data_IF_223815016015
#
_entry.id   IF_223815016015
#
_cell.length_a   1.000
_cell.length_b   1.000
_cell.length_c   1.000
_cell.angle_alpha   90.00
_cell.angle_beta   90.00
_cell.angle_gamma   90.00
#
_symmetry.space_group_name_H-M   'P 1'
#
loop_
_entity.id
_entity.type
_entity.pdbx_description
1 polymer ?
#
# COMPACT_ATOMS: atom_id res chain seq x y z
N UNK A 1 -33.87 65.78 -57.18
CA UNK A 1 -34.71 65.03 -55.87
C UNK A 1 -34.89 63.51 -55.50
N UNK A 2 -35.94 63.23 -56.10
CA UNK A 2 -36.38 61.62 -56.11
C UNK A 2 -35.46 60.93 -56.40
N UNK A 3 -34.63 60.78 -57.48
CA UNK A 3 -34.00 59.83 -57.73
C UNK A 3 -32.34 59.48 -56.56
N UNK A 4 -32.17 60.51 -55.97
CA UNK A 4 -31.23 60.58 -55.13
C UNK A 4 -31.85 60.12 -53.88
N UNK A 5 -33.10 60.43 -53.50
CA UNK A 5 -33.71 59.33 -52.13
C UNK A 5 -34.16 58.23 -52.61
N UNK A 6 -33.85 57.58 -54.23
CA UNK A 6 -34.26 56.33 -54.63
C UNK A 6 -33.05 55.42 -54.23
N UNK A 7 -31.93 56.52 -54.25
CA UNK A 7 -30.56 55.49 -54.35
C UNK A 7 -30.06 55.13 -53.42
N UNK A 8 -30.30 56.51 -52.56
CA UNK A 8 -29.96 55.77 -50.73
C UNK A 8 -30.90 55.11 -50.33
N UNK A 9 -32.33 54.73 -50.46
CA UNK A 9 -32.83 53.69 -49.72
C UNK A 9 -32.54 52.49 -50.69
N UNK A 10 -32.00 52.11 -51.34
CA UNK A 10 -31.16 51.42 -52.65
C UNK A 10 -29.91 51.49 -51.85
N UNK A 11 -29.15 52.01 -50.91
CA UNK A 11 -28.02 51.69 -50.48
C UNK A 11 -28.19 51.13 -49.11
N UNK A 12 -28.91 51.37 -48.58
CA UNK A 12 -29.78 51.30 -46.77
C UNK A 12 -29.97 49.62 -47.10
N UNK A 13 -31.14 49.61 -48.30
CA UNK A 13 -31.11 47.93 -48.47
C UNK A 13 -30.13 47.03 -48.95
N UNK A 14 -29.30 47.35 -49.44
CA UNK A 14 -28.35 46.22 -50.07
C UNK A 14 -27.13 46.36 -48.39
N UNK A 15 -26.85 47.31 -47.91
CA UNK A 15 -26.09 47.46 -46.44
C UNK A 15 -27.20 46.68 -45.62
N UNK A 16 -28.12 47.10 -45.34
CA UNK A 16 -29.33 45.79 -44.34
C UNK A 16 -28.97 44.24 -44.86
N UNK A 17 -28.42 44.03 -46.27
CA UNK A 17 -29.05 42.75 -46.71
C UNK A 17 -27.80 42.42 -46.51
N UNK A 18 -26.40 42.53 -46.47
CA UNK A 18 -25.26 42.34 -46.52
C UNK A 18 -25.29 41.92 -45.21
N UNK A 19 -25.51 42.79 -44.17
CA UNK A 19 -25.28 42.84 -42.30
C UNK A 19 -26.46 41.01 -42.12
N UNK A 20 -27.98 41.32 -42.87
CA UNK A 20 -28.26 40.00 -42.33
C UNK A 20 -27.59 38.76 -43.05
N UNK A 21 -26.73 38.54 -44.33
CA UNK A 21 -25.83 37.52 -44.66
C UNK A 21 -24.96 37.31 -43.40
N UNK A 22 -24.29 38.63 -43.35
CA UNK A 22 -22.75 38.03 -42.44
C UNK A 22 -23.25 37.56 -41.31
N UNK A 23 -24.71 38.24 -40.14
CA UNK A 23 -25.18 37.41 -39.21
C UNK A 23 -26.13 36.03 -39.39
N UNK A 24 -25.88 35.87 -40.50
CA UNK A 24 -26.82 34.41 -40.98
C UNK A 24 -25.54 33.45 -40.90
N UNK A 25 -24.67 33.86 -41.37
CA UNK A 25 -23.00 32.98 -41.28
C UNK A 25 -22.42 32.47 -40.12
N UNK A 26 -22.20 33.85 -39.27
CA UNK A 26 -22.13 33.77 -37.84
C UNK A 26 -23.44 33.06 -36.87
N UNK A 27 -24.40 33.06 -37.48
CA UNK A 27 -25.62 32.08 -36.52
C UNK A 27 -24.93 30.77 -37.43
N UNK A 28 -24.83 30.17 -38.25
CA UNK A 28 -24.19 28.79 -38.59
C UNK A 28 -23.24 28.33 -37.85
N UNK A 29 -22.24 29.62 -37.93
CA UNK A 29 -21.22 28.91 -37.36
C UNK A 29 -21.39 28.53 -36.00
N UNK A 30 -21.83 29.74 -35.12
CA UNK A 30 -21.89 28.78 -33.43
C UNK A 30 -22.89 28.30 -33.58
N UNK A 31 -24.02 27.66 -34.23
CA UNK A 31 -24.71 26.59 -34.15
C UNK A 31 -23.75 25.36 -34.51
N UNK A 32 -23.04 25.46 -35.25
CA UNK A 32 -22.04 24.38 -35.64
C UNK A 32 -21.02 23.52 -34.83
N UNK A 33 -20.70 25.23 -33.93
CA UNK A 33 -19.79 24.96 -32.92
C UNK A 33 -20.43 24.25 -31.65
N UNK A 34 -21.44 24.66 -31.44
CA UNK A 34 -22.53 24.02 -30.27
C UNK A 34 -23.53 23.25 -30.46
N UNK A 35 -23.01 22.32 -31.75
CA UNK A 35 -23.17 21.18 -32.05
C UNK A 35 -22.06 20.17 -31.54
N UNK A 36 -20.69 20.82 -31.90
CA UNK A 36 -19.50 19.79 -31.41
C UNK A 36 -19.05 19.59 -30.08
N UNK A 37 -19.44 20.93 -29.78
CA UNK A 37 -19.19 21.05 -27.99
C UNK A 37 -20.35 20.18 -27.57
N UNK A 38 -21.78 20.11 -27.69
CA UNK A 38 -22.48 18.71 -27.46
C UNK A 38 -21.93 17.45 -27.57
N UNK A 39 -21.58 17.05 -28.80
CA UNK A 39 -21.03 15.70 -28.63
C UNK A 39 -19.72 15.56 -28.48
N UNK A 40 -18.46 16.83 -27.92
CA UNK A 40 -17.92 16.60 -27.23
C UNK A 40 -18.16 15.96 -25.78
N UNK A 41 -18.94 16.81 -25.50
CA UNK A 41 -20.04 16.51 -23.74
C UNK A 41 -20.33 15.38 -23.73
N UNK A 42 -20.82 14.26 -24.82
CA UNK A 42 -21.71 13.22 -24.36
C UNK A 42 -20.63 12.64 -24.76
N UNK A 43 -19.15 12.69 -25.88
CA UNK A 43 -18.18 11.30 -25.60
C UNK A 43 -17.63 11.44 -24.31
N UNK A 44 -17.46 12.81 -23.77
CA UNK A 44 -16.70 12.81 -22.01
C UNK A 44 -17.41 12.17 -21.17
N UNK A 45 -18.11 12.51 -21.32
CA UNK A 45 -19.73 11.72 -20.12
C UNK A 45 -19.72 10.09 -20.09
N UNK A 46 -19.78 9.44 -21.53
CA UNK A 46 -19.50 8.21 -22.20
C UNK A 46 -18.22 7.52 -21.69
N UNK A 47 -17.44 8.49 -21.62
CA UNK A 47 -15.98 7.96 -21.35
C UNK A 47 -15.59 7.78 -19.50
N UNK A 48 -16.06 8.99 -19.00
CA UNK A 48 -16.22 8.92 -17.26
C UNK A 48 -17.21 7.58 -16.88
N UNK A 49 -18.00 7.40 -17.74
CA UNK A 49 -19.50 6.27 -16.71
C UNK A 49 -18.16 4.71 -17.60
N UNK A 50 -18.17 4.79 -18.44
CA UNK A 50 -16.84 3.75 -18.16
C UNK A 50 -15.83 3.92 -17.70
N UNK A 51 -15.00 4.60 -17.30
CA UNK A 51 -13.67 4.37 -16.38
C UNK A 51 -14.36 4.32 -15.13
N UNK A 52 -15.96 4.86 -14.57
CA UNK A 52 -16.23 4.34 -13.48
C UNK A 52 -16.88 3.14 -13.50
N UNK A 53 -17.05 2.28 -14.51
CA UNK A 53 -17.38 0.84 -14.17
C UNK A 53 -16.07 0.30 -14.30
N UNK A 54 -15.43 0.00 -14.88
CA UNK A 54 -13.95 -0.37 -14.82
C UNK A 54 -13.23 -0.44 -14.11
N UNK A 55 -12.95 1.36 -13.05
CA UNK A 55 -12.74 1.09 -11.63
C UNK A 55 -13.37 0.38 -10.65
N UNK A 56 -14.93 0.74 -10.48
CA UNK A 56 -15.56 -0.18 -9.53
C UNK A 56 -15.50 -1.68 -9.78
N UNK A 57 -15.35 -2.15 -11.08
CA UNK A 57 -14.99 -3.77 -11.16
C UNK A 57 -13.94 -4.39 -10.59
N UNK A 58 -12.88 -3.33 -10.86
CA UNK A 58 -11.33 -3.10 -10.46
C UNK A 58 -11.50 -3.91 -8.81
N UNK A 59 -12.02 -2.76 -8.48
CA UNK A 59 -12.53 -2.91 -6.56
C UNK A 59 -13.26 -3.91 -6.12
N UNK A 60 -13.69 -4.19 -7.00
CA UNK A 60 -15.08 -5.51 -6.40
C UNK A 60 -14.06 -6.67 -6.84
N UNK A 61 -13.42 -6.85 -7.96
CA UNK A 61 -12.66 -8.19 -7.76
C UNK A 61 -10.80 -8.38 -6.42
N UNK A 62 -11.03 -7.13 -6.81
CA UNK A 62 -10.02 -6.92 -5.03
C UNK A 62 -10.20 -7.05 -3.99
N UNK A 63 -11.25 -6.62 -3.43
CA UNK A 63 -12.27 -7.57 -2.73
C UNK A 63 -12.51 -8.61 -2.35
N UNK A 64 -12.82 -9.46 -3.36
CA UNK A 64 -13.20 -11.05 -3.47
C UNK A 64 -11.61 -11.58 -3.16
N UNK A 65 -10.57 -11.57 -3.70
CA UNK A 65 -9.01 -11.86 -3.45
C UNK A 65 -8.74 -11.67 -2.14
N UNK A 66 -9.12 -10.41 -1.45
CA UNK A 66 -9.06 -10.59 -0.18
C UNK A 66 -10.06 -10.95 0.75
N UNK A 67 -11.00 -11.29 -0.02
CA UNK A 67 -11.77 -12.13 1.29
C UNK A 67 -11.22 -13.75 1.23
N UNK A 68 -11.43 -14.00 -0.13
CA UNK A 68 -10.59 -15.27 -0.43
C UNK A 68 -9.56 -15.72 0.26
N UNK A 69 -8.56 -14.66 0.35
CA UNK A 69 -6.97 -14.74 1.34
C UNK A 69 -7.57 -14.79 2.64
N UNK A 70 -8.22 -14.19 3.02
CA UNK A 70 -8.71 -14.55 4.53
C UNK A 70 -9.42 -15.21 4.75
N UNK A 71 -10.30 -15.98 4.23
CA UNK A 71 -10.70 -17.31 4.13
C UNK A 71 -9.60 -18.74 4.51
N UNK A 72 -8.69 -18.41 3.34
CA UNK A 72 -7.61 -19.79 3.33
C UNK A 72 -7.12 -19.43 4.31
N UNK A 73 -6.61 -18.11 4.77
CA UNK A 73 -6.06 -18.14 6.11
C UNK A 73 -6.28 -18.62 7.21
N UNK A 74 -7.77 -18.18 7.48
CA UNK A 74 -8.39 -18.80 8.59
C UNK A 74 -8.81 -20.42 8.67
N UNK A 75 -8.85 -21.03 7.32
CA UNK A 75 -8.80 -22.41 7.48
C UNK A 75 -7.47 -22.79 7.65
N UNK A 76 -6.09 -22.11 7.34
CA UNK A 76 -5.03 -22.92 8.04
C UNK A 76 -4.94 -22.64 9.02
N UNK A 77 -5.32 -21.32 10.02
CA UNK A 77 -5.50 -21.52 11.40
C UNK A 77 -5.97 -22.66 12.39
N UNK A 78 -7.02 -23.19 11.50
CA UNK A 78 -7.87 -24.15 12.39
C UNK A 78 -6.92 -25.41 12.47
N UNK A 79 -6.36 -25.94 10.52
CA UNK A 79 -6.17 -27.00 10.24
C UNK A 79 -4.54 -27.11 11.57
N UNK A 80 -4.12 -26.16 11.61
CA UNK A 80 -2.87 -25.74 12.18
C UNK A 80 -3.09 -26.36 14.18
N UNK A 81 -4.48 -26.04 14.31
CA UNK A 81 -4.62 -25.91 15.38
C UNK A 81 -5.09 -27.58 15.97
N UNK A 82 -5.73 -28.40 14.97
CA UNK A 82 -6.50 -29.82 15.19
C UNK A 82 -5.06 -30.40 14.79
N UNK A 83 -3.73 -29.85 14.26
CA UNK A 83 -2.66 -31.18 14.31
C UNK A 83 -2.00 -30.31 15.71
N UNK A 84 -1.82 -29.58 16.24
CA UNK A 84 -1.57 -29.11 17.58
C UNK A 84 -1.70 -29.70 18.64
N UNK A 85 -3.13 -29.77 18.66
CA UNK A 85 -3.63 -30.66 19.51
C UNK A 85 -3.43 -32.22 19.31
N UNK A 86 -3.30 -32.81 17.93
CA UNK A 86 -2.84 -34.07 18.06
C UNK A 86 -1.62 -34.52 18.29
N UNK A 87 -0.54 -33.19 18.27
CA UNK A 87 0.84 -33.23 18.61
C UNK A 87 0.95 -33.32 20.24
N UNK A 88 0.36 -32.46 21.16
CA UNK A 88 -0.07 -32.34 22.31
C UNK A 88 -0.34 -33.74 23.11
N UNK A 89 -1.04 -34.32 22.02
CA UNK A 89 -1.71 -36.11 22.76
C UNK A 89 -0.53 -36.88 22.66
N UNK A 90 0.26 -36.84 21.48
CA UNK A 90 1.60 -37.84 21.35
C UNK A 90 3.23 -36.89 22.29
N UNK A 91 2.35 -35.93 22.75
CA UNK A 91 4.17 -35.41 23.59
C UNK A 91 3.22 -35.98 25.07
N UNK A 92 1.77 -36.21 25.36
CA UNK A 92 1.07 -36.45 26.47
C UNK A 92 1.76 -38.41 26.25
N UNK A 93 1.38 -38.99 25.64
CA UNK A 93 1.51 -40.39 25.75
C UNK A 93 2.69 -40.80 25.83
N UNK A 94 3.95 -40.10 25.08
CA UNK A 94 5.09 -40.00 25.34
C UNK A 94 5.74 -40.08 26.81
N UNK A 95 5.08 -39.31 27.30
CA UNK A 95 5.71 -39.06 28.94
C UNK A 95 5.05 -39.59 29.22
N UNK A 96 3.67 -40.77 29.44
CA UNK A 96 3.08 -41.49 30.30
C UNK A 96 4.35 -42.60 29.70
N UNK A 97 4.64 -43.20 28.54
CA UNK A 97 5.21 -44.36 27.91
C UNK A 97 6.91 -44.19 28.58
N UNK A 98 7.50 -43.17 28.90
CA UNK A 98 8.54 -42.69 29.55
C UNK A 98 8.79 -43.61 30.99
N UNK A 99 7.20 -42.70 32.01
CA UNK A 99 7.19 -43.02 33.12
C UNK A 99 6.78 -44.37 33.63
N UNK A 100 6.30 -45.48 32.61
CA UNK A 100 6.27 -46.55 32.75
C UNK A 100 7.50 -47.19 32.75
N UNK A 101 7.74 -46.77 31.64
CA UNK A 101 9.74 -47.68 31.50
C UNK A 101 10.54 -47.39 32.51
N UNK A 102 10.51 -46.22 33.39
CA UNK A 102 11.47 -45.70 34.31
C UNK A 102 11.20 -46.54 35.51
N UNK A 103 9.23 -46.62 35.64
CA UNK A 103 8.97 -47.45 36.78
C UNK A 103 9.48 -49.15 36.98
N UNK A 104 9.33 -49.70 35.48
CA UNK A 104 10.23 -50.95 35.15
C UNK A 104 11.30 -51.25 35.83
N UNK A 105 12.17 -50.10 34.75
CA UNK A 105 13.75 -50.11 35.44
C UNK A 105 13.64 -50.12 36.90
N UNK A 106 13.12 -49.40 37.51
CA UNK A 106 13.43 -49.57 38.91
C UNK A 106 12.71 -51.24 39.20
N UNK A 107 11.83 -51.68 39.30
CA UNK A 107 11.31 -52.98 39.87
C UNK A 107 12.30 -54.00 39.34
N UNK A 108 13.31 -54.33 38.05
CA UNK A 108 13.97 -54.85 37.31
C UNK A 108 15.50 -54.39 38.40
N UNK A 109 15.77 -53.74 38.79
CA UNK A 109 17.17 -53.01 39.29
C UNK A 109 17.66 -52.75 38.29
N UNK A 110 17.49 -52.60 37.00
CA UNK A 110 18.36 -51.83 36.19
C UNK A 110 18.68 -50.01 36.10
N UNK A 111 18.22 -49.52 37.04
CA UNK A 111 18.71 -48.26 37.28
C UNK A 111 20.42 -48.48 37.31
N UNK A 112 21.05 -47.33 36.58
CA UNK A 112 22.30 -47.54 35.95
C UNK A 112 22.82 -46.65 37.87
N UNK A 113 23.76 -47.72 38.29
CA UNK A 113 24.83 -47.37 38.98
C UNK A 113 25.86 -46.46 38.51
N UNK A 114 26.02 -45.29 39.28
CA UNK A 114 26.67 -44.04 38.39
C UNK A 114 28.05 -44.85 38.22
N UNK A 115 28.11 -45.17 36.57
CA UNK A 115 29.62 -45.76 36.01
C UNK A 115 30.29 -44.80 35.57
N UNK A 116 31.16 -44.33 36.58
CA UNK A 116 32.63 -43.60 35.76
C UNK A 116 32.51 -43.86 34.83
N UNK A 117 32.69 -42.29 33.87
CA UNK A 117 33.19 -42.09 32.18
C UNK A 117 34.80 -41.75 32.47
N UNK A 118 35.22 -43.48 32.61
CA UNK A 118 36.44 -43.67 32.27
C UNK A 118 37.13 -43.57 30.67
N UNK A 119 38.07 -42.33 30.77
CA UNK A 119 38.59 -41.81 29.48
C UNK A 119 39.86 -42.99 28.77
N UNK A 120 39.32 -43.73 27.79
CA UNK A 120 40.13 -44.82 27.27
C UNK A 120 40.55 -43.89 26.08
N UNK A 121 42.17 -43.87 26.45
CA UNK A 121 42.57 -42.95 25.13
C UNK A 121 43.54 -43.93 24.24
N UNK A 122 43.66 -44.31 23.10
CA UNK A 122 43.99 -45.12 22.30
C UNK A 122 44.70 -44.49 21.40
N UNK A 123 46.15 -43.88 21.02
CA UNK A 123 46.68 -43.48 19.84
C UNK A 123 47.11 -45.08 18.84
N UNK A 124 47.72 -45.07 17.61
CA UNK A 124 47.99 -43.24 16.88
C UNK A 124 47.90 -44.22 15.27
N UNK A 125 48.65 -43.12 14.61
CA UNK A 125 48.78 -41.71 13.87
C UNK A 125 49.03 -41.84 12.66
N UNK A 126 47.90 -40.09 11.87
CA UNK A 126 49.19 -39.95 10.79
C UNK A 126 48.44 -39.12 9.68
N UNK A 127 48.92 -38.08 8.94
CA UNK A 127 49.44 -37.31 8.58
C UNK A 127 47.51 -35.77 8.26
N UNK A 128 47.88 -34.75 8.19
CA UNK A 128 47.05 -33.89 7.98
C UNK A 128 47.29 -32.71 8.66
N UNK A 129 48.28 -32.25 8.19
CA UNK A 129 48.96 -30.40 8.29
C UNK A 129 48.19 -29.53 7.76
N UNK A 130 46.80 -28.97 7.75
CA UNK A 130 46.85 -27.37 7.51
C UNK A 130 46.65 -26.60 8.31
N UNK A 131 47.29 -25.36 8.42
CA UNK A 131 47.19 -24.17 9.63
C UNK A 131 45.96 -23.24 8.66
N UNK A 132 45.51 -23.27 9.16
CA UNK A 132 44.31 -21.67 9.01
C UNK A 132 43.96 -21.60 10.21
N UNK A 133 44.52 -19.85 10.43
CA UNK A 133 44.03 -18.61 11.13
C UNK A 133 42.87 -18.76 12.74
N UNK A 134 43.20 -18.61 13.28
CA UNK A 134 42.19 -17.97 14.81
C UNK A 134 40.84 -18.00 14.67
N UNK A 135 40.38 -19.07 14.54
CA UNK A 135 38.72 -18.49 14.67
C UNK A 135 38.26 -18.82 16.37
N UNK A 136 38.58 -17.45 17.06
CA UNK A 136 37.65 -17.54 18.04
C UNK A 136 36.40 -17.45 17.97
N UNK A 137 35.97 -18.60 18.48
CA UNK A 137 34.13 -18.78 18.76
C UNK A 137 34.01 -17.97 19.92
N UNK A 138 33.72 -17.18 19.94
CA UNK A 138 33.03 -16.37 20.85
C UNK A 138 31.40 -16.88 21.08
N UNK A 139 31.48 -17.33 22.47
CA UNK A 139 30.23 -17.65 22.95
C UNK A 139 29.06 -16.80 22.83
N UNK A 140 27.96 -16.79 21.94
CA UNK A 140 26.91 -16.01 21.79
C UNK A 140 26.49 -15.58 23.03
N UNK A 141 26.89 -14.33 23.34
CA UNK A 141 26.40 -13.51 24.53
C UNK A 141 24.76 -13.02 23.93
N UNK A 142 24.15 -13.20 25.12
CA UNK A 142 22.61 -12.72 25.07
C UNK A 142 22.60 -11.59 24.92
N UNK A 143 23.02 -10.83 24.22
CA UNK A 143 23.34 -9.11 24.56
C UNK A 143 21.51 -8.57 24.25
N UNK A 144 21.16 -8.34 25.56
CA UNK A 144 20.14 -7.64 25.59
C UNK A 144 20.68 -6.07 24.75
N UNK A 145 20.11 -6.00 23.54
CA UNK A 145 20.16 -5.13 22.67
C UNK A 145 19.07 -4.62 22.26
N UNK A 146 18.72 -3.37 22.93
CA UNK A 146 17.93 -2.46 23.00
C UNK A 146 16.29 -2.60 22.27
N UNK A 147 15.50 -2.33 23.59
CA UNK A 147 14.11 -1.52 22.72
C UNK A 147 14.45 -0.34 22.05
N UNK A 148 14.85 -0.75 20.72
CA UNK A 148 14.69 0.64 19.92
C UNK A 148 13.51 1.66 19.88
N UNK A 149 12.88 2.26 21.13
CA UNK A 149 12.20 3.48 21.19
C UNK A 149 12.08 3.68 20.28
N UNK A 150 10.88 3.65 19.16
CA UNK A 150 10.25 4.29 18.69
C UNK A 150 9.58 5.74 18.87
N UNK A 151 10.42 6.61 19.18
CA UNK A 151 9.84 8.19 19.55
C UNK A 151 9.22 8.63 19.00
N UNK A 152 7.66 8.74 18.67
CA UNK A 152 7.36 9.04 17.56
C UNK A 152 7.37 10.68 17.91
N UNK A 153 8.14 11.39 17.16
CA UNK A 153 8.03 13.09 17.50
C UNK A 153 6.41 13.47 16.62
N UNK A 154 5.24 13.57 17.06
CA UNK A 154 4.29 14.71 17.19
C UNK A 154 4.74 15.85 16.99
N UNK A 155 5.20 16.63 15.85
CA UNK A 155 4.75 17.89 15.92
C UNK A 155 3.12 18.37 15.57
N UNK A 156 2.42 18.71 16.69
CA UNK A 156 1.60 19.29 16.16
C UNK A 156 1.56 20.75 16.26
N UNK A 157 1.06 21.46 14.72
CA UNK A 157 0.53 22.66 14.67
C UNK A 157 -0.20 23.10 13.52
N UNK A 158 -0.72 23.66 13.81
CA UNK A 158 -2.73 24.26 13.55
C UNK A 158 -2.59 25.57 12.90
N UNK A 159 -3.29 25.75 11.30
CA UNK A 159 -3.46 27.44 10.96
C UNK A 159 -4.54 27.04 10.34
N UNK A 160 -4.92 28.14 10.95
CA UNK A 160 -6.94 28.45 9.69
C UNK A 160 -6.17 29.24 8.40
N UNK A 161 -6.71 28.90 7.20
CA UNK A 161 -6.45 29.64 5.95
C UNK A 161 -6.61 28.60 4.82
N UNK A 162 -6.92 29.31 4.08
CA UNK A 162 -6.96 28.40 2.42
C UNK A 162 -5.89 27.90 2.79
N UNK A 163 -5.98 26.26 2.08
CA UNK A 163 -4.74 25.33 1.86
C UNK A 163 -5.33 24.74 0.37
N UNK A 164 -3.93 24.50 0.13
CA UNK A 164 -3.40 24.28 -1.40
C UNK A 164 -3.02 22.88 -1.64
N UNK A 165 -3.14 21.62 -1.95
CA UNK A 165 -2.05 20.77 -2.27
C UNK A 165 -1.02 21.10 -3.21
N UNK A 166 0.33 20.98 -2.89
CA UNK A 166 1.30 21.39 -3.57
C UNK A 166 2.08 20.00 -4.18
N UNK A 167 2.28 19.03 -4.26
CA UNK A 167 2.78 17.76 -4.53
C UNK A 167 2.03 16.59 -3.99
N UNK A 168 1.85 15.68 -4.65
CA UNK A 168 1.33 14.19 -4.65
C UNK A 168 2.66 13.50 -5.11
N UNK A 169 3.10 12.68 -3.98
CA UNK A 169 4.47 11.93 -4.73
C UNK A 169 3.74 11.03 -5.30
N UNK A 170 4.40 11.02 -6.79
CA UNK A 170 4.11 9.61 -7.96
C UNK A 170 3.89 8.54 -7.49
N UNK A 171 4.49 8.34 -6.31
CA UNK A 171 4.57 6.71 -5.65
C UNK A 171 3.99 6.66 -4.08
N UNK A 172 2.72 7.61 -4.25
CA UNK A 172 1.51 7.58 -2.90
C UNK A 172 2.32 7.75 -1.87
N UNK A 173 3.62 7.86 -1.04
CA UNK A 173 4.28 7.91 0.05
C UNK A 173 3.97 8.87 0.88
N UNK A 174 3.60 9.95 0.07
CA UNK A 174 3.38 11.07 0.76
C UNK A 174 2.55 12.55 0.08
N UNK A 175 1.71 13.24 1.03
CA UNK A 175 0.80 14.72 0.29
C UNK A 175 1.42 15.40 1.11
N UNK A 176 2.22 16.30 0.38
CA UNK A 176 2.26 17.88 0.99
C UNK A 176 1.02 18.94 0.74
N UNK A 177 0.54 19.38 1.96
CA UNK A 177 -0.19 20.40 1.92
C UNK A 177 0.77 21.89 2.47
N UNK A 178 -0.05 23.34 1.90
CA UNK A 178 0.43 23.86 1.92
C UNK A 178 -0.83 25.27 2.53
N UNK A 179 -0.38 25.89 3.67
CA UNK A 179 -1.32 26.85 4.01
C UNK A 179 -0.87 28.17 3.54
N UNK A 180 -1.40 28.94 2.38
CA UNK A 180 -1.08 30.17 2.21
C UNK A 180 -1.88 31.72 3.06
N UNK A 181 -2.10 30.81 4.21
CA UNK A 181 -2.49 31.97 5.21
C UNK A 181 -1.86 33.44 4.83
N UNK A 182 -2.63 34.56 5.48
CA UNK A 182 -1.64 35.37 5.50
C UNK A 182 -1.34 35.38 7.34
N UNK A 183 -1.80 35.07 7.75
CA UNK A 183 -2.01 35.34 9.94
C UNK A 183 -0.12 34.72 9.75
N UNK A 184 0.38 34.98 10.96
CA UNK A 184 1.81 35.02 11.14
C UNK A 184 1.91 34.00 11.90
N UNK A 185 2.03 32.17 10.77
CA UNK A 185 2.52 31.29 11.58
C UNK A 185 3.51 31.00 11.29
N UNK A 186 4.56 30.22 12.27
CA UNK A 186 5.73 29.91 11.92
C UNK A 186 6.10 29.16 10.61
N UNK A 187 7.53 29.16 10.27
CA UNK A 187 7.64 28.65 8.97
C UNK A 187 7.71 27.41 8.35
N UNK A 188 7.77 26.94 9.73
CA UNK A 188 7.16 25.35 10.07
C UNK A 188 6.08 24.93 9.81
N UNK A 189 4.84 26.01 9.87
CA UNK A 189 3.99 25.41 10.09
C UNK A 189 3.17 26.16 8.40
N UNK A 190 3.76 26.40 7.42
CA UNK A 190 3.23 26.44 6.29
C UNK A 190 2.97 25.39 4.97
N UNK A 191 3.80 24.51 5.46
CA UNK A 191 4.16 23.09 4.59
C UNK A 191 3.61 21.77 5.33
N UNK A 192 2.83 20.79 5.28
CA UNK A 192 2.71 19.68 6.29
C UNK A 192 2.51 18.51 5.71
N UNK A 193 3.12 18.00 5.31
CA UNK A 193 3.53 15.93 4.49
C UNK A 193 3.14 15.18 5.44
N UNK A 194 1.57 14.31 4.85
CA UNK A 194 1.30 13.46 5.65
C UNK A 194 1.91 12.46 4.48
N UNK A 195 2.73 11.41 5.41
CA UNK A 195 3.15 10.12 5.14
C UNK A 195 2.09 9.31 5.19
N UNK A 196 2.33 8.15 4.21
CA UNK A 196 0.55 7.04 4.10
C UNK A 196 1.88 5.87 4.18
#
# INVERSE_FOLDING_TARGET
>A
MKEASANMAQGELRESALTIESLTAQLVDLQKETHGWRERIAELEAALVKEKNTSRKMLADKEREVAEIQAKMQQQLHEYEELFDVKLALDMEINIYRKLLEGEEERLKLSQSPSSHETMSRGSSSSGSVRTTQGKRKRVDIGEQNASSSMSKVHTASATGPIYTDEIDRGGKFICLQNSGTERAPHTAKTACLIM
#
